data_IF_041382486681
#
_entry.id   IF_041382486681
#
_cell.length_a   1.000
_cell.length_b   1.000
_cell.length_c   1.000
_cell.angle_alpha   90.00
_cell.angle_beta   90.00
_cell.angle_gamma   90.00
#
_symmetry.space_group_name_H-M   'P 1'
#
loop_
_entity.id
_entity.type
_entity.pdbx_description
1 polymer ?
#
# COMPACT_ATOMS: atom_id res chain seq x y z
N UNK A 1 -3.90 -6.98 -0.20
CA UNK A 1 -2.40 -7.59 0.45
C UNK A 1 -1.22 -6.75 0.27
N UNK A 2 -1.18 -5.94 -1.44
CA UNK A 2 -0.07 -5.35 -1.54
C UNK A 2 0.57 -4.18 -0.86
N UNK A 3 -0.68 -3.02 0.01
CA UNK A 3 -0.14 -2.38 0.76
C UNK A 3 0.21 -3.06 2.30
N UNK A 4 -0.16 -3.99 2.60
CA UNK A 4 0.40 -4.72 4.06
C UNK A 4 1.62 -5.05 3.51
N UNK A 5 2.41 -5.54 2.46
CA UNK A 5 3.76 -6.36 2.53
C UNK A 5 4.73 -4.93 1.97
N UNK A 6 4.35 -3.51 1.31
CA UNK A 6 4.63 -2.36 1.43
C UNK A 6 5.03 -2.11 2.66
N UNK A 7 4.32 -2.12 3.57
CA UNK A 7 4.35 -1.73 5.09
C UNK A 7 4.97 -2.29 5.76
N UNK A 8 5.04 -3.67 5.94
CA UNK A 8 5.90 -4.81 6.36
C UNK A 8 7.64 -4.83 5.85
N UNK A 9 7.52 -4.49 4.83
CA UNK A 9 9.05 -4.64 3.68
C UNK A 9 9.80 -3.08 3.86
N UNK A 10 8.93 -1.86 4.31
CA UNK A 10 9.46 -0.73 4.94
C UNK A 10 9.71 -0.61 6.58
N UNK A 11 9.17 -1.06 6.79
CA UNK A 11 9.63 -1.28 8.36
C UNK A 11 10.54 -2.18 8.88
N UNK A 12 10.67 -3.31 7.76
CA UNK A 12 11.87 -4.33 7.99
C UNK A 12 13.01 -3.39 7.93
N UNK A 13 13.30 -3.01 6.43
CA UNK A 13 14.30 -2.40 5.85
C UNK A 13 15.52 -1.89 6.69
N UNK A 14 14.91 -1.12 8.19
CA UNK A 14 15.91 -0.83 8.97
C UNK A 14 16.57 -2.31 9.76
N UNK A 15 15.77 -3.35 9.41
CA UNK A 15 17.01 -4.26 10.16
C UNK A 15 17.39 -5.61 9.44
N UNK A 16 16.78 -5.13 8.18
CA UNK A 16 17.27 -6.21 6.84
C UNK A 16 17.06 -5.98 5.55
N UNK A 17 18.30 -6.19 4.85
CA UNK A 17 18.44 -6.09 3.38
C UNK A 17 17.18 -5.33 2.28
N UNK A 18 16.33 -4.75 2.37
CA UNK A 18 15.54 -5.09 1.42
C UNK A 18 15.60 -4.00 -0.35
N UNK A 19 15.24 -4.89 -0.90
CA UNK A 19 15.42 -4.00 -2.42
C UNK A 19 14.49 -3.09 -2.74
N UNK A 20 14.99 -1.68 -3.35
CA UNK A 20 14.27 -0.66 -2.94
C UNK A 20 12.87 -1.06 -4.51
N UNK A 21 13.34 -1.68 -5.35
CA UNK A 21 12.28 -2.09 -6.42
C UNK A 21 11.50 -2.72 -5.74
N UNK A 22 11.39 -3.90 -4.49
CA UNK A 22 10.38 -4.38 -3.80
C UNK A 22 9.64 -3.67 -3.13
N UNK A 23 9.75 -1.90 -2.91
CA UNK A 23 9.28 -1.66 -2.42
C UNK A 23 8.64 -0.16 -2.89
N UNK A 24 8.78 0.20 -4.28
CA UNK A 24 8.35 1.16 -5.35
C UNK A 24 8.04 0.60 -6.36
N UNK A 25 8.48 -0.68 -6.76
CA UNK A 25 7.01 -1.59 -7.80
C UNK A 25 5.35 -1.76 -7.27
N UNK A 26 5.57 -2.24 -6.28
CA UNK A 26 4.06 -2.28 -5.42
C UNK A 26 3.59 -0.50 -5.15
N UNK A 27 4.51 0.39 -4.62
CA UNK A 27 3.86 1.41 -4.25
C UNK A 27 3.03 1.86 -5.48
N UNK A 28 3.61 2.36 -6.77
CA UNK A 28 3.69 2.76 -7.95
C UNK A 28 2.19 1.61 -8.57
N UNK A 29 2.19 0.46 -8.44
CA UNK A 29 0.96 -0.02 -8.33
C UNK A 29 -0.38 0.13 -7.88
N UNK A 30 -0.07 0.30 -6.13
CA UNK A 30 -1.10 0.99 -5.17
C UNK A 30 -2.01 2.40 -6.40
N UNK A 31 -0.97 3.20 -6.52
CA UNK A 31 -1.51 4.67 -6.71
C UNK A 31 -1.57 4.86 -8.06
N UNK A 32 -1.18 4.14 -9.23
CA UNK A 32 -1.62 3.81 -10.68
C UNK A 32 -2.95 3.29 -11.09
N UNK A 33 -3.03 2.08 -10.01
CA UNK A 33 -4.22 1.10 -10.31
C UNK A 33 -4.94 1.07 -9.49
N UNK A 34 -5.01 1.62 -8.67
CA UNK A 34 -5.98 1.07 -6.83
C UNK A 34 -6.39 2.24 -6.44
N UNK A 35 -5.67 3.78 -6.62
CA UNK A 35 -6.37 5.32 -6.36
C UNK A 35 -7.66 5.42 -7.12
N UNK A 36 -8.71 5.74 -6.68
CA UNK A 36 -9.89 6.43 -7.16
C UNK A 36 -9.46 7.80 -7.45
N UNK A 37 -10.44 8.45 -8.35
CA UNK A 37 -10.33 9.59 -8.78
C UNK A 37 -10.60 10.82 -7.74
N UNK A 38 -11.69 10.00 -6.58
CA UNK A 38 -12.02 10.52 -5.50
C UNK A 38 -10.80 10.42 -4.19
N UNK A 39 -9.10 10.01 -4.73
CA UNK A 39 -8.23 10.13 -3.53
C UNK A 39 -8.15 8.24 -3.34
N UNK A 40 -9.45 8.15 -2.74
CA UNK A 40 -9.88 6.38 -2.08
C UNK A 40 -9.29 5.50 -2.95
N UNK A 41 -9.04 4.49 -2.05
CA UNK A 41 -8.52 3.41 -2.42
C UNK A 41 -9.42 1.88 -2.39
N UNK A 42 -9.58 1.11 -3.69
CA UNK A 42 -10.10 0.13 -3.64
C UNK A 42 -9.13 -1.23 -3.99
N UNK A 43 -10.29 -2.71 -3.44
CA UNK A 43 -9.78 -3.94 -3.25
C UNK A 43 -10.89 -4.54 -4.22
N UNK A 44 -9.89 -4.76 -5.58
CA UNK A 44 -10.84 -5.71 -6.75
C UNK A 44 -10.56 -6.73 -6.78
N UNK A 45 -9.97 -7.40 -5.68
CA UNK A 45 -9.41 -8.87 -5.83
C UNK A 45 -9.37 -9.28 -4.18
N UNK A 46 -10.60 -9.41 -3.21
CA UNK A 46 -10.85 -9.89 -2.08
C UNK A 46 -9.69 -11.07 -1.74
N UNK A 47 -9.40 -11.28 -0.45
CA UNK A 47 -8.90 -12.59 -0.52
C UNK A 47 -9.39 -13.59 -0.12
N UNK A 48 -9.32 -14.75 -0.19
CA UNK A 48 -10.02 -16.20 -0.15
C UNK A 48 -10.47 -16.09 0.98
N UNK A 49 -9.70 -15.58 2.09
CA UNK A 49 -9.93 -15.77 3.34
C UNK A 49 -9.56 -14.64 4.04
N UNK A 50 -11.45 -14.13 4.10
CA UNK A 50 -11.44 -12.68 4.53
C UNK A 50 -11.55 -12.38 6.02
N UNK A 51 -10.96 -13.43 6.94
CA UNK A 51 -10.94 -13.58 8.09
C UNK A 51 -8.93 -12.37 8.55
N UNK A 52 -8.61 -12.34 7.58
CA UNK A 52 -7.48 -11.88 7.68
C UNK A 52 -7.51 -11.15 7.10
N UNK A 53 -8.52 -10.13 6.55
CA UNK A 53 -8.57 -8.57 6.30
C UNK A 53 -9.62 -8.13 7.72
N UNK A 54 -9.89 -8.52 8.80
CA UNK A 54 -10.35 -8.39 10.17
C UNK A 54 -11.41 -7.43 9.81
N UNK A 55 -11.77 -6.55 9.96
CA UNK A 55 -12.73 -5.34 10.24
C UNK A 55 -13.31 -4.62 8.96
N UNK A 56 -12.04 -4.83 7.67
CA UNK A 56 -12.37 -4.70 6.47
C UNK A 56 -13.87 -5.09 5.82
N UNK A 57 -14.41 -5.76 6.45
CA UNK A 57 -15.58 -6.05 5.63
C UNK A 57 -16.87 -5.83 5.61
N UNK A 58 -17.19 -4.50 6.19
CA UNK A 58 -17.81 -3.80 7.24
C UNK A 58 -18.13 -2.88 5.79
N UNK A 59 -19.31 -1.79 5.95
CA UNK A 59 -19.85 -1.02 5.24
C UNK A 59 -19.10 0.59 5.30
N UNK A 60 -17.96 0.50 6.39
CA UNK A 60 -17.17 1.56 6.22
C UNK A 60 -15.54 0.78 5.52
N UNK A 61 -15.49 -0.36 4.85
CA UNK A 61 -14.51 -0.77 4.32
C UNK A 61 -13.72 -0.18 3.63
N UNK A 62 -14.24 0.73 2.41
CA UNK A 62 -13.36 1.84 1.46
C UNK A 62 -12.62 2.92 2.63
N UNK A 63 -13.03 3.49 3.62
CA UNK A 63 -12.36 4.22 4.37
C UNK A 63 -11.27 3.27 5.39
N UNK A 64 -11.37 2.18 5.51
CA UNK A 64 -10.60 1.97 6.88
C UNK A 64 -10.03 0.97 5.71
N UNK A 65 -9.64 0.87 4.25
CA UNK A 65 -8.48 0.32 2.91
C UNK A 65 -7.90 1.69 2.80
N UNK A 66 -8.22 2.98 2.70
CA UNK A 66 -8.31 3.53 2.30
C UNK A 66 -6.99 4.26 3.46
N UNK A 67 -6.97 4.18 4.68
CA UNK A 67 -6.66 4.33 5.91
C UNK A 67 -5.37 3.38 5.75
N UNK A 68 -5.35 2.52 5.56
CA UNK A 68 -4.19 1.28 5.78
C UNK A 68 -3.71 1.51 4.73
N UNK A 69 -3.74 1.81 3.61
CA UNK A 69 -2.77 1.99 2.57
C UNK A 69 -2.26 3.12 2.49
N UNK A 70 -2.58 4.64 3.33
CA UNK A 70 -1.85 5.42 3.38
C UNK A 70 -1.14 4.94 4.53
N UNK A 71 -1.75 4.76 4.99
CA UNK A 71 -0.34 4.32 6.66
C UNK A 71 0.59 3.18 5.82
N UNK A 72 0.15 2.39 4.56
CA UNK A 72 1.19 2.10 4.19
C UNK A 72 2.33 2.73 3.11
N UNK A 73 1.72 3.52 2.76
CA UNK A 73 2.58 4.92 1.32
C UNK A 73 3.25 5.39 2.46
N UNK A 74 2.80 6.11 3.84
CA UNK A 74 3.76 6.97 4.98
C UNK A 74 5.21 6.10 5.75
N UNK A 75 4.39 4.85 5.27
CA UNK A 75 5.93 4.10 6.23
C UNK A 75 6.67 3.48 4.87
N UNK A 76 6.38 3.65 3.93
CA UNK A 76 7.59 3.48 2.86
C UNK A 76 8.47 4.85 2.38
N UNK A 77 7.71 6.00 2.26
CA UNK A 77 8.08 7.49 2.33
C UNK A 77 9.50 7.60 3.12
N UNK A 78 9.27 6.60 4.66
CA UNK A 78 10.79 7.06 5.47
C UNK A 78 11.30 5.87 5.30
N UNK A 79 11.19 4.85 4.48
CA UNK A 79 12.34 4.00 4.05
C UNK A 79 13.08 3.74 2.69
N UNK A 80 12.32 4.35 1.38
CA UNK A 80 12.88 4.78 0.61
C UNK A 80 11.89 5.72 -0.66
N UNK A 81 12.80 6.30 -1.70
CA UNK A 81 12.44 7.60 -2.16
C UNK A 81 12.22 6.42 -3.35
N UNK A 82 10.99 6.94 -4.30
CA UNK A 82 10.75 6.45 -5.20
C UNK A 82 10.45 7.58 -6.55
N UNK A 83 11.24 6.95 -7.62
CA UNK A 83 11.27 8.31 -8.92
C UNK A 83 10.52 7.41 -9.63
N UNK A 84 9.42 7.78 -10.41
CA UNK A 84 8.83 7.24 -11.73
C UNK A 84 8.41 8.82 -12.51
N UNK A 85 8.21 8.51 -13.54
CA UNK A 85 8.29 9.51 -14.47
C UNK A 85 6.17 9.63 -14.59
N UNK A 86 6.07 11.03 -14.02
CA UNK A 86 4.48 11.09 -14.12
C UNK A 86 4.05 10.54 -12.95
N UNK A 87 4.66 10.40 -11.39
CA UNK A 87 3.77 10.05 -10.29
C UNK A 87 5.02 10.96 -9.78
N UNK A 88 4.44 11.77 -8.60
CA UNK A 88 5.25 12.52 -7.66
C UNK A 88 4.82 11.67 -6.34
N UNK A 89 6.52 11.09 -5.78
CA UNK A 89 5.74 9.57 -5.20
C UNK A 89 7.20 10.21 -4.44
N UNK A 90 7.09 11.23 -3.86
CA UNK A 90 8.08 11.68 -2.19
C UNK A 90 8.06 10.98 -1.10
#
# INVERSE_FOLDING_TARGET
>A
ITAYVVKVFSMAKSFISVNNKHLCGPLVYLLKNKQRHDGSFQEDNPVYDTSITGGLQNSESTVSLTAFVLIALAEAQKAVTCQEPGLDIQ
#
